data_IF_085266191074
#
_entry.id   IF_085266191074
#
_cell.length_a   1.000
_cell.length_b   1.000
_cell.length_c   1.000
_cell.angle_alpha   90.00
_cell.angle_beta   90.00
_cell.angle_gamma   90.00
#
_symmetry.space_group_name_H-M   'P 1'
#
loop_
_entity.id
_entity.type
_entity.pdbx_description
1 polymer ?
#
# COMPACT_ATOMS: atom_id res chain seq x y z
N UNK A 1 -21.92 23.25 16.70
CA UNK A 1 -20.47 22.24 16.40
C UNK A 1 -19.73 21.56 15.50
N UNK A 2 -20.60 20.42 15.31
CA UNK A 2 -19.80 19.44 14.53
C UNK A 2 -19.83 19.64 13.34
N UNK A 3 -20.16 20.48 12.47
CA UNK A 3 -20.57 20.87 11.33
C UNK A 3 -19.51 22.11 10.62
N UNK A 4 -19.19 22.94 11.62
CA UNK A 4 -17.82 23.91 11.48
C UNK A 4 -16.63 22.87 11.28
N UNK A 5 -16.45 22.20 11.62
CA UNK A 5 -15.03 21.23 12.02
C UNK A 5 -15.48 20.04 10.62
N UNK A 6 -15.94 19.62 10.01
CA UNK A 6 -16.46 18.78 8.99
C UNK A 6 -16.01 19.66 7.78
N UNK A 7 -16.49 21.21 7.69
CA UNK A 7 -15.87 22.24 6.64
C UNK A 7 -14.88 22.53 6.87
N UNK A 8 -13.94 22.74 7.95
CA UNK A 8 -12.71 23.28 7.55
C UNK A 8 -11.82 21.70 7.20
N UNK A 9 -11.97 20.33 7.81
CA UNK A 9 -11.67 19.23 7.34
C UNK A 9 -11.69 18.98 5.42
N UNK A 10 -13.02 19.41 5.01
CA UNK A 10 -13.36 19.50 3.68
C UNK A 10 -12.74 19.98 2.82
N UNK A 11 -11.63 21.23 3.09
CA UNK A 11 -11.04 22.41 2.80
C UNK A 11 -9.63 21.76 2.63
N UNK A 12 -9.21 20.49 2.79
CA UNK A 12 -7.53 20.05 2.33
C UNK A 12 -6.95 20.41 1.00
N UNK A 13 -6.30 21.12 0.53
CA UNK A 13 -6.06 21.43 -0.76
C UNK A 13 -4.90 20.87 -1.34
N UNK A 14 -3.96 20.15 0.31
CA UNK A 14 -2.36 19.97 -0.25
C UNK A 14 -2.25 18.91 0.34
N UNK A 15 -3.25 17.52 0.09
CA UNK A 15 -3.09 16.02 1.14
C UNK A 15 -1.40 15.50 0.77
N UNK A 16 -1.35 15.63 -0.58
CA UNK A 16 0.04 14.96 -0.46
C UNK A 16 1.63 15.51 0.04
N UNK A 17 1.30 16.73 0.08
CA UNK A 17 2.83 17.79 0.60
C UNK A 17 2.33 17.35 2.20
N UNK A 18 0.90 17.54 2.87
CA UNK A 18 0.92 17.09 4.05
C UNK A 18 1.08 16.00 4.42
N UNK A 19 0.93 14.74 3.79
CA UNK A 19 1.36 13.45 3.78
C UNK A 19 3.01 13.40 4.04
N UNK A 20 3.69 14.18 2.86
CA UNK A 20 4.90 13.96 2.89
C UNK A 20 5.79 15.10 4.24
N UNK A 21 5.40 15.52 4.93
CA UNK A 21 6.06 16.60 5.70
C UNK A 21 6.41 15.95 7.03
N UNK A 22 7.44 16.01 7.34
CA UNK A 22 8.04 15.35 8.90
C UNK A 22 6.23 15.26 10.46
N UNK A 23 5.90 16.41 10.61
CA UNK A 23 4.64 16.21 10.83
C UNK A 23 3.49 16.33 10.65
N UNK A 24 3.37 16.57 9.15
CA UNK A 24 1.46 16.68 8.42
C UNK A 24 1.60 15.44 8.47
N UNK A 25 2.50 14.47 8.16
CA UNK A 25 2.50 13.16 7.91
C UNK A 25 1.15 12.52 9.26
N UNK A 26 1.16 12.69 10.74
CA UNK A 26 0.56 12.40 11.90
C UNK A 26 -0.60 13.05 11.63
N UNK A 27 -0.87 14.40 11.25
CA UNK A 27 -2.72 14.80 11.00
C UNK A 27 -3.03 14.00 9.79
N UNK A 28 -2.59 13.76 8.41
CA UNK A 28 -3.38 13.13 8.03
C UNK A 28 -3.53 11.42 8.38
N UNK A 29 -2.47 10.75 9.14
CA UNK A 29 -3.26 9.82 10.06
C UNK A 29 -3.99 9.60 10.21
N UNK A 30 -3.98 10.71 11.55
CA UNK A 30 -5.03 11.18 12.62
C UNK A 30 -6.53 11.67 11.77
N UNK A 31 -6.74 12.09 10.52
CA UNK A 31 -8.14 12.94 9.92
C UNK A 31 -8.50 11.23 8.93
N UNK A 32 -7.77 10.37 9.06
CA UNK A 32 -7.92 8.91 8.48
C UNK A 32 -8.60 8.18 9.56
N UNK A 33 -8.10 8.15 10.61
CA UNK A 33 -8.37 7.52 11.81
C UNK A 33 -10.08 8.03 12.70
N UNK A 34 -10.28 9.25 12.63
CA UNK A 34 -11.21 9.93 12.59
C UNK A 34 -12.60 8.97 11.13
N UNK A 35 -12.11 8.81 10.14
CA UNK A 35 -13.42 8.02 9.44
C UNK A 35 -14.16 8.78 9.15
N UNK A 36 -14.13 10.31 8.46
CA UNK A 36 -14.83 11.22 8.32
C UNK A 36 -15.26 11.31 6.73
N UNK A 37 -16.31 10.47 6.06
CA UNK A 37 -16.30 10.28 5.07
C UNK A 37 -15.56 11.58 3.71
N UNK A 38 -16.34 12.59 4.11
CA UNK A 38 -15.95 13.12 2.94
C UNK A 38 -14.67 13.70 2.87
N UNK A 39 -13.79 13.80 4.40
CA UNK A 39 -12.48 14.24 4.20
C UNK A 39 -11.82 12.64 3.67
N UNK A 40 -11.89 11.79 4.40
CA UNK A 40 -10.89 10.66 3.77
C UNK A 40 -11.23 10.49 2.12
N UNK A 41 -12.81 10.88 1.77
CA UNK A 41 -12.80 10.61 0.00
C UNK A 41 -12.21 12.07 -0.28
N UNK A 42 -11.78 13.14 -0.06
CA UNK A 42 -10.86 13.62 -0.63
C UNK A 42 -9.70 13.79 -0.30
N UNK A 43 -8.77 13.19 0.54
CA UNK A 43 -7.56 12.90 0.45
C UNK A 43 -7.22 11.95 -0.44
N UNK A 44 -8.37 10.81 0.14
CA UNK A 44 -8.03 9.18 -1.43
C UNK A 44 -8.00 9.60 -2.75
N UNK A 45 -8.78 11.13 -2.81
CA UNK A 45 -9.12 11.18 -4.37
C UNK A 45 -7.99 12.28 -4.84
N UNK A 46 -7.11 12.63 -3.94
CA UNK A 46 -5.70 13.19 -3.72
C UNK A 46 -4.57 12.33 -3.79
N UNK A 47 -4.85 11.53 -3.86
CA UNK A 47 -3.55 10.20 -3.15
C UNK A 47 -3.45 9.79 -4.16
N UNK A 48 -4.63 9.44 -5.28
CA UNK A 48 -5.14 8.64 -6.47
C UNK A 48 -3.83 8.90 -7.69
N UNK A 49 -3.56 7.86 -8.19
CA UNK A 49 -2.40 8.06 -9.00
C UNK A 49 -0.80 8.45 -8.13
N UNK A 50 -0.63 8.69 -7.43
CA UNK A 50 0.59 8.92 -6.37
C UNK A 50 1.03 8.12 -5.06
N UNK A 51 0.16 7.08 -5.51
CA UNK A 51 0.36 5.98 -4.22
C UNK A 51 2.01 5.43 -4.59
N UNK A 52 2.19 5.33 -5.48
CA UNK A 52 3.69 4.68 -5.79
C UNK A 52 4.98 5.59 -5.53
N UNK A 53 4.45 6.78 -5.74
CA UNK A 53 5.81 7.78 -5.16
C UNK A 53 5.24 8.00 -3.23
N UNK A 54 4.31 8.04 -3.06
CA UNK A 54 4.19 8.35 -1.46
C UNK A 54 4.69 7.33 -0.81
N UNK A 55 4.58 5.76 -1.67
CA UNK A 55 5.37 5.00 -0.79
C UNK A 55 6.61 4.30 -0.62
N UNK A 56 7.26 5.48 -1.67
CA UNK A 56 8.54 5.17 -1.30
C UNK A 56 9.50 6.54 -0.76
N UNK A 57 8.70 7.01 0.18
CA UNK A 57 8.74 8.33 0.99
C UNK A 57 9.10 7.67 2.55
N UNK A 58 9.76 8.39 3.10
CA UNK A 58 9.94 8.21 4.34
C UNK A 58 8.46 8.11 5.45
N UNK A 59 8.00 9.27 5.22
CA UNK A 59 6.79 9.81 5.93
C UNK A 59 5.67 9.58 5.44
N UNK A 60 5.57 9.89 4.23
CA UNK A 60 4.27 9.14 3.69
C UNK A 60 3.75 7.50 3.08
N UNK A 61 5.10 6.93 3.23
CA UNK A 61 4.50 5.68 3.33
C UNK A 61 3.43 5.16 4.39
N UNK A 62 3.41 5.46 5.79
CA UNK A 62 2.94 5.09 6.74
C UNK A 62 1.31 5.78 6.76
N UNK A 63 1.28 6.52 6.10
CA UNK A 63 0.12 7.06 5.42
C UNK A 63 -0.83 6.14 4.10
N UNK A 64 0.34 5.67 3.67
CA UNK A 64 -0.44 4.67 2.16
C UNK A 64 -0.87 3.36 3.28
N UNK A 65 0.05 2.56 4.32
CA UNK A 65 -0.21 1.49 5.07
C UNK A 65 -1.15 1.93 5.55
N UNK A 66 -1.62 3.39 6.34
CA UNK A 66 -2.79 3.64 7.15
C UNK A 66 -4.25 3.18 6.52
N UNK A 67 -3.95 3.85 5.02
CA UNK A 67 -4.96 3.74 3.59
C UNK A 67 -5.35 2.39 3.46
N UNK A 68 -4.57 1.66 3.60
CA UNK A 68 -4.39 -0.05 3.21
C UNK A 68 -5.36 -0.96 4.17
N UNK A 69 -5.00 -0.21 5.84
CA UNK A 69 -5.30 -0.75 6.60
C UNK A 69 -6.73 -0.51 7.02
N UNK A 70 -7.06 0.74 6.90
CA UNK A 70 -8.65 1.35 7.41
C UNK A 70 -9.54 1.62 6.65
N UNK A 71 -9.44 1.72 5.40
CA UNK A 71 -9.92 1.98 3.87
C UNK A 71 -10.61 0.83 3.60
N UNK A 72 -11.83 0.87 3.04
CA UNK A 72 -12.68 0.24 2.18
C UNK A 72 -12.17 -0.62 1.58
N UNK A 73 -12.87 -1.69 1.07
CA UNK A 73 -12.04 -2.53 -0.22
C UNK A 73 -11.60 -2.06 -1.28
N UNK A 74 -12.81 -1.08 -1.94
CA UNK A 74 -12.50 -0.26 -2.80
C UNK A 74 -11.54 0.42 -3.43
N UNK A 75 -10.84 1.26 -2.23
CA UNK A 75 -10.45 2.43 -2.45
C UNK A 75 -8.92 1.37 -2.08
N UNK A 76 -9.01 0.64 -0.95
CA UNK A 76 -7.75 -0.54 -1.21
C UNK A 76 -7.11 -1.02 -2.23
N UNK A 77 -8.11 -2.09 -3.01
CA UNK A 77 -7.98 -2.13 -4.66
C UNK A 77 -7.20 -1.56 -5.83
N UNK A 78 -7.87 -0.47 -5.18
CA UNK A 78 -7.17 0.76 -6.24
C UNK A 78 -5.68 0.72 -6.14
N UNK A 79 -5.61 1.37 -4.52
CA UNK A 79 -4.03 1.82 -3.92
C UNK A 79 -3.06 0.16 -4.37
N UNK A 80 -3.73 -0.88 -4.18
CA UNK A 80 -2.71 -2.45 -4.77
C UNK A 80 -2.92 -2.01 -6.27
N UNK A 81 -3.84 -2.10 -6.95
CA UNK A 81 -3.76 -1.86 -8.57
C UNK A 81 -2.30 -1.43 -8.47
N UNK A 82 -2.56 0.05 -8.76
CA UNK A 82 -1.83 1.36 -9.02
C UNK A 82 -0.05 0.81 -8.19
N UNK A 83 0.32 0.29 -7.39
CA UNK A 83 1.69 -0.45 -7.02
C UNK A 83 1.80 -1.40 -7.59
N UNK A 84 0.95 -2.92 -8.11
CA UNK A 84 1.24 -3.44 -8.62
C UNK A 84 1.71 -3.54 -10.63
N UNK A 85 0.81 -2.03 -10.89
CA UNK A 85 0.97 -1.31 -12.04
C UNK A 85 2.40 -1.00 -12.24
N UNK A 86 3.38 -0.62 -10.92
CA UNK A 86 4.14 0.29 -10.93
C UNK A 86 4.67 -0.21 -11.88
N UNK A 87 5.91 0.03 -12.93
CA UNK A 87 6.96 -0.28 -14.02
C UNK A 87 7.77 -0.67 -13.60
N UNK A 88 8.39 -0.02 -12.45
CA UNK A 88 9.39 -0.71 -11.55
C UNK A 88 9.21 -1.34 -9.81
N UNK A 89 8.50 -2.02 -10.38
CA UNK A 89 8.13 -3.40 -9.39
C UNK A 89 8.72 -3.30 -8.24
N UNK A 90 9.77 -3.82 -8.67
CA UNK A 90 10.91 -4.50 -7.95
C UNK A 90 11.92 -3.96 -7.19
N UNK A 91 11.73 -2.57 -7.45
CA UNK A 91 12.58 -1.62 -6.96
C UNK A 91 11.87 -1.34 -5.82
N UNK A 92 10.38 -0.96 -5.97
CA UNK A 92 9.33 -1.02 -4.80
C UNK A 92 9.90 -1.74 -3.89
N UNK A 93 10.36 -2.89 -3.81
CA UNK A 93 10.57 -4.35 -2.82
C UNK A 93 11.65 -4.08 -2.03
N UNK A 94 12.75 -3.44 -2.93
CA UNK A 94 13.88 -3.08 -2.22
C UNK A 94 13.85 -1.65 -1.71
N UNK A 95 13.62 -1.06 -2.05
CA UNK A 95 13.41 0.61 -1.21
C UNK A 95 13.10 0.49 0.24
N UNK A 96 13.23 1.30 0.70
CA UNK A 96 13.52 0.97 2.54
C UNK A 96 12.62 1.27 2.88
N UNK A 97 10.98 2.06 2.16
CA UNK A 97 10.11 1.91 2.81
C UNK A 97 8.68 1.28 1.87
N UNK A 98 8.94 1.25 0.61
CA UNK A 98 7.70 0.92 0.08
C UNK A 98 7.67 -0.80 -0.05
N UNK A 99 8.76 -1.34 0.74
CA UNK A 99 8.65 -2.73 0.91
C UNK A 99 7.94 -2.88 1.93
N UNK A 100 7.63 -2.14 3.09
CA UNK A 100 6.66 -2.28 3.70
C UNK A 100 5.53 -2.08 3.60
N UNK A 101 4.94 -1.03 2.36
CA UNK A 101 3.70 -0.85 1.82
C UNK A 101 3.07 -1.99 1.42
N UNK A 102 4.14 -2.35 0.50
CA UNK A 102 3.69 -3.86 -0.24
C UNK A 102 3.32 -4.96 0.87
N UNK A 103 3.90 -4.94 1.35
CA UNK A 103 4.22 -6.08 2.59
C UNK A 103 2.46 -6.39 3.40
N UNK A 104 2.31 -4.72 3.47
CA UNK A 104 0.91 -4.34 4.23
C UNK A 104 -0.23 -4.78 3.32
N UNK A 105 0.16 -4.28 1.81
CA UNK A 105 -0.89 -4.43 0.58
C UNK A 105 -1.15 -6.12 0.90
N UNK A 106 -0.20 -6.73 0.69
CA UNK A 106 0.17 -8.43 0.71
C UNK A 106 -0.95 -8.83 1.88
N UNK A 107 -0.96 -8.20 2.94
CA UNK A 107 -1.66 -8.78 4.39
C UNK A 107 -2.85 -8.45 3.96
N UNK A 108 -3.36 -7.12 3.69
CA UNK A 108 -4.75 -6.87 3.79
C UNK A 108 -5.38 -7.47 2.73
N UNK A 109 -4.88 -7.87 2.11
CA UNK A 109 -5.70 -8.52 0.51
C UNK A 109 -5.73 -10.23 0.66
N UNK A 110 -5.10 -10.90 1.55
CA UNK A 110 -5.06 -12.40 1.76
C UNK A 110 -6.45 -12.59 2.79
N UNK A 111 -6.83 -11.22 3.24
CA UNK A 111 -8.09 -11.49 4.06
C UNK A 111 -9.29 -11.49 3.29
N UNK A 112 -9.51 -11.20 1.92
CA UNK A 112 -10.01 -11.55 0.89
C UNK A 112 -10.05 -12.10 -0.58
N UNK A 113 -9.54 -13.20 -0.50
CA UNK A 113 -10.30 -14.49 -1.18
C UNK A 113 -9.34 -14.76 -2.66
N UNK A 114 -8.80 -15.37 -2.83
CA UNK A 114 -7.65 -16.32 -4.05
C UNK A 114 -8.18 -15.73 -5.74
N UNK A 115 -7.46 -13.98 -5.25
CA UNK A 115 -7.10 -13.01 -6.84
C UNK A 115 -5.92 -12.48 -7.15
N UNK A 116 -4.86 -13.76 -6.55
CA UNK A 116 -3.35 -13.27 -6.31
C UNK A 116 -3.07 -14.04 -7.90
N UNK A 117 -3.38 -14.83 -8.56
CA UNK A 117 -2.50 -15.45 -9.69
C UNK A 117 -2.98 -14.09 -10.82
N UNK A 118 -3.23 -13.02 -10.84
CA UNK A 118 -2.99 -11.57 -11.05
C UNK A 118 -1.80 -11.54 -11.24
N UNK A 119 -1.39 -11.34 -9.79
CA UNK A 119 -0.11 -10.88 -9.32
C UNK A 119 0.93 -11.75 -9.52
N UNK A 120 0.93 -12.57 -9.79
CA UNK A 120 1.76 -14.00 -10.39
C UNK A 120 1.78 -13.96 -11.74
N UNK A 121 0.96 -14.00 -12.51
CA UNK A 121 1.10 -14.09 -14.14
C UNK A 121 1.96 -13.01 -14.62
N UNK A 122 2.04 -11.60 -14.46
CA UNK A 122 3.03 -10.73 -14.58
C UNK A 122 4.56 -10.59 -14.21
N UNK A 123 4.62 -11.40 -12.55
CA UNK A 123 5.98 -11.94 -12.41
C UNK A 123 5.93 -13.30 -12.35
N UNK A 124 6.17 -14.28 -13.59
CA UNK A 124 6.10 -15.24 -13.48
C UNK A 124 6.45 -16.20 -12.51
N UNK A 125 6.15 -17.67 -12.34
CA UNK A 125 5.69 -18.31 -10.81
C UNK A 125 7.51 -18.29 -10.19
N UNK A 126 8.28 -18.17 -10.79
CA UNK A 126 9.98 -18.12 -10.34
C UNK A 126 10.61 -16.65 -9.70
N UNK A 127 9.49 -15.65 -10.05
CA UNK A 127 9.95 -14.43 -9.59
C UNK A 127 9.16 -14.12 -8.15
N UNK A 128 8.27 -15.24 -7.80
CA UNK A 128 7.54 -15.11 -6.41
C UNK A 128 8.49 -16.26 -5.72
N UNK A 129 8.93 -17.08 -5.57
CA UNK A 129 9.98 -18.06 -5.29
C UNK A 129 10.85 -16.99 -5.04
N UNK A 130 11.60 -16.71 -6.22
CA UNK A 130 12.43 -16.31 -5.67
C UNK A 130 12.55 -14.77 -4.46
N UNK A 131 11.15 -14.01 -5.10
CA UNK A 131 10.77 -13.01 -3.84
C UNK A 131 10.45 -13.42 -2.30
N UNK A 132 10.14 -14.50 -2.24
CA UNK A 132 9.80 -15.44 -0.74
C UNK A 132 11.08 -16.15 -0.28
N UNK A 133 12.35 -16.03 -1.10
CA UNK A 133 13.23 -16.74 -1.18
C UNK A 133 14.57 -15.34 -0.29
N UNK A 134 14.45 -14.70 -1.27
CA UNK A 134 15.61 -13.52 -0.62
C UNK A 134 14.68 -12.27 0.52
N UNK A 135 13.57 -12.53 0.73
CA UNK A 135 13.45 -11.40 1.52
C UNK A 135 12.37 -12.43 2.77
N UNK A 136 12.94 -14.10 2.92
CA UNK A 136 12.49 -14.54 3.99
C UNK A 136 12.13 -14.01 5.24
N UNK A 137 13.13 -13.31 5.69
CA UNK A 137 13.54 -12.72 6.94
C UNK A 137 12.40 -11.54 7.07
N UNK A 138 11.71 -10.95 6.36
CA UNK A 138 10.34 -10.04 6.30
C UNK A 138 9.66 -10.96 6.20
N UNK A 139 9.08 -11.62 5.94
CA UNK A 139 7.90 -11.93 5.80
C UNK A 139 7.35 -13.54 6.07
N UNK A 140 8.27 -13.50 7.51
CA UNK A 140 8.09 -14.21 8.52
C UNK A 140 6.40 -14.53 8.89
N UNK A 141 5.76 -15.34 8.20
CA UNK A 141 3.94 -15.77 8.64
C UNK A 141 3.34 -15.98 7.22
N UNK A 142 4.26 -15.78 6.28
CA UNK A 142 3.41 -16.36 5.43
C UNK A 142 3.79 -17.96 5.22
N UNK A 143 3.27 -19.43 5.03
CA UNK A 143 3.21 -20.49 4.27
C UNK A 143 3.38 -20.57 2.86
N UNK A 144 4.63 -21.09 2.53
CA UNK A 144 4.86 -20.94 1.13
C UNK A 144 3.97 -22.19 1.14
N UNK A 145 3.29 -21.59 -0.57
CA UNK A 145 2.85 -23.10 -0.87
C UNK A 145 3.65 -24.34 -1.29
N UNK A 146 4.09 -25.43 -1.26
CA UNK A 146 5.22 -26.21 -1.36
C UNK A 146 4.91 -26.58 -2.97
N UNK A 147 5.54 -26.14 -4.01
CA UNK A 147 5.70 -26.37 -5.39
C UNK A 147 7.40 -26.70 -5.34
N UNK A 148 7.07 -27.79 -6.29
CA UNK A 148 8.20 -28.75 -7.13
C UNK A 148 8.99 -27.75 -7.53
N UNK A 149 10.71 -28.02 -6.98
CA UNK A 149 11.48 -26.77 -7.80
C UNK A 149 12.45 -26.90 -8.75
N UNK A 150 12.04 -26.44 -9.75
CA UNK A 150 12.70 -26.39 -11.26
C UNK A 150 13.93 -27.11 -11.27
N UNK A 151 13.65 -27.85 -11.99
CA UNK A 151 15.80 -28.84 -12.14
C UNK A 151 16.64 -27.76 -12.53
N UNK A 152 16.13 -26.67 -13.40
CA UNK A 152 17.25 -25.46 -14.33
C UNK A 152 18.04 -24.70 -12.81
N UNK A 153 17.87 -24.99 -11.68
CA UNK A 153 18.50 -23.97 -10.64
C UNK A 153 19.24 -25.29 -9.64
N UNK A 154 19.51 -26.15 -10.22
CA UNK A 154 20.77 -27.37 -9.90
C UNK A 154 21.81 -27.19 -10.63
#
# INVERSE_FOLDING_TARGET
MCCEFEFSLGNIKNGILLAQDAYGNYVVQYILELQIPLAVSKLTSQFKGNYVHLATQKFSSHVVEKCLAMLDAQIRSTIIRELISATQFEQLLQDPHANYVIQTALRVSKVHCFRYEFLLSNTGPYRYWYFCYRYRHQFLGFSLPVFPVPSSFL
#
